data_IF_783839873897
#
_entry.id   IF_783839873897
#
_cell.length_a   1.000
_cell.length_b   1.000
_cell.length_c   1.000
_cell.angle_alpha   90.00
_cell.angle_beta   90.00
_cell.angle_gamma   90.00
#
_symmetry.space_group_name_H-M   'P 1'
#
loop_
_entity.id
_entity.type
_entity.pdbx_description
1 polymer ?
#
# COMPACT_ATOMS: atom_id res chain seq x y z
N UNK A 1 5.76 18.51 37.74
CA UNK A 1 4.98 18.53 36.62
C UNK A 1 5.61 17.91 35.54
N UNK A 2 5.67 16.34 35.36
CA UNK A 2 6.31 15.61 34.80
C UNK A 2 5.77 14.93 33.68
N UNK A 3 6.10 16.17 32.38
CA UNK A 3 5.55 15.96 31.23
C UNK A 3 7.01 14.66 30.57
N UNK A 4 6.06 13.59 30.68
CA UNK A 4 6.63 12.04 30.26
C UNK A 4 5.47 12.94 28.91
N UNK A 5 6.93 13.21 27.45
CA UNK A 5 6.49 13.04 26.13
C UNK A 5 6.55 11.39 25.69
N UNK A 6 4.90 11.66 25.88
CA UNK A 6 4.64 10.13 24.81
C UNK A 6 5.14 10.08 23.51
N UNK A 7 6.14 9.37 23.53
CA UNK A 7 7.05 8.58 22.30
C UNK A 7 6.26 7.70 21.26
N UNK A 8 5.72 8.54 20.60
CA UNK A 8 4.05 7.80 19.86
C UNK A 8 5.53 7.54 18.90
N UNK A 9 5.57 6.13 18.35
CA UNK A 9 6.42 5.68 17.23
C UNK A 9 4.93 5.75 16.61
N UNK A 10 5.16 6.37 15.13
CA UNK A 10 4.31 6.96 14.06
C UNK A 10 4.38 5.14 13.31
N UNK A 11 5.35 4.65 13.45
CA UNK A 11 5.48 3.50 12.08
C UNK A 11 5.09 1.72 13.25
N UNK A 12 4.31 1.40 13.27
CA UNK A 12 4.04 0.15 13.74
C UNK A 12 4.45 -1.21 12.76
N UNK A 13 5.23 -2.07 13.16
CA UNK A 13 5.91 -2.67 12.25
C UNK A 13 4.73 -4.19 11.98
N UNK A 14 4.43 -4.05 10.48
CA UNK A 14 3.46 -5.08 9.78
C UNK A 14 4.05 -6.01 10.44
N UNK A 15 3.14 -6.84 10.49
CA UNK A 15 3.09 -8.35 10.90
C UNK A 15 3.40 -8.99 9.55
N UNK A 16 3.84 -10.27 9.68
CA UNK A 16 3.78 -11.27 8.60
C UNK A 16 2.73 -11.46 7.89
N UNK A 17 1.50 -11.71 8.53
CA UNK A 17 0.56 -12.13 8.10
C UNK A 17 -0.18 -10.69 6.84
N UNK A 18 0.14 -9.22 7.24
CA UNK A 18 -0.27 -7.97 6.57
C UNK A 18 0.79 -8.30 5.39
N UNK A 19 2.18 -8.68 5.18
CA UNK A 19 2.70 -8.78 4.40
C UNK A 19 2.60 -9.82 3.21
N UNK A 20 2.24 -10.65 4.16
CA UNK A 20 1.61 -11.71 2.78
C UNK A 20 0.35 -11.26 2.17
N UNK A 21 -0.68 -10.57 2.74
CA UNK A 21 -1.51 -9.56 2.41
C UNK A 21 -1.28 -8.97 1.01
N UNK A 22 -0.09 -7.85 1.54
CA UNK A 22 0.68 -7.04 0.30
C UNK A 22 1.08 -7.70 -0.84
N UNK A 23 1.77 -9.00 -0.38
CA UNK A 23 2.50 -9.77 -1.56
C UNK A 23 1.12 -10.28 -2.65
N UNK A 24 0.02 -10.43 -1.62
CA UNK A 24 -1.28 -11.21 -2.68
C UNK A 24 -1.92 -9.92 -3.02
N UNK A 25 -1.85 -8.65 -3.17
CA UNK A 25 -2.18 -7.71 -3.80
C UNK A 25 -1.26 -7.12 -4.56
N UNK A 26 0.26 -7.17 -4.77
CA UNK A 26 1.09 -6.97 -5.62
C UNK A 26 0.70 -7.96 -7.30
N UNK A 27 0.64 -9.69 -6.49
CA UNK A 27 0.16 -10.04 -7.43
C UNK A 27 -0.83 -9.65 -8.55
N UNK A 28 -1.84 -9.16 -7.69
CA UNK A 28 -3.25 -8.78 -8.44
C UNK A 28 -3.51 -8.09 -9.29
N UNK A 29 -2.06 -6.43 -8.83
CA UNK A 29 -2.14 -5.38 -9.36
C UNK A 29 -1.41 -5.97 -10.45
N UNK A 30 0.01 -6.94 -10.71
CA UNK A 30 0.71 -7.04 -12.13
C UNK A 30 -0.38 -7.61 -12.85
N UNK A 31 -1.18 -8.60 -12.71
CA UNK A 31 -1.98 -9.39 -13.35
C UNK A 31 -3.73 -8.36 -13.82
N UNK A 32 -4.04 -7.30 -13.30
CA UNK A 32 -4.49 -6.49 -13.56
C UNK A 32 -4.02 -5.54 -14.84
N UNK A 33 -3.15 -5.23 -14.81
CA UNK A 33 -1.76 -4.32 -15.15
C UNK A 33 -1.84 -5.11 -16.80
N UNK A 34 -1.43 -6.41 -17.01
CA UNK A 34 -1.57 -6.75 -17.66
C UNK A 34 -2.78 -7.18 -18.56
N UNK A 35 -3.89 -7.53 -17.63
CA UNK A 35 -5.55 -7.70 -18.52
C UNK A 35 -5.73 -5.77 -18.52
N UNK A 36 -5.03 -4.89 -18.54
CA UNK A 36 -5.82 -3.74 -19.33
C UNK A 36 -4.79 -2.90 -20.05
N UNK A 37 -3.96 -3.51 -20.23
CA UNK A 37 -2.36 -3.46 -21.32
C UNK A 37 -3.32 -4.22 -22.87
N UNK A 38 -3.71 -5.72 -22.21
CA UNK A 38 -4.45 -6.42 -23.12
C UNK A 38 -5.70 -6.05 -23.92
N UNK A 39 -6.82 -5.24 -23.07
CA UNK A 39 -7.79 -4.98 -23.26
C UNK A 39 -7.28 -3.95 -24.46
N UNK A 40 -6.57 -2.63 -23.93
CA UNK A 40 -5.98 -1.74 -24.72
C UNK A 40 -5.69 -1.80 -26.08
N UNK A 41 -4.89 -3.16 -26.09
CA UNK A 41 -4.79 -3.41 -27.53
C UNK A 41 -5.49 -4.18 -28.33
N UNK A 42 -6.91 -5.16 -27.57
CA UNK A 42 -7.99 -5.22 -28.29
C UNK A 42 -8.85 -4.45 -28.42
N UNK A 43 -9.40 -3.51 -27.70
CA UNK A 43 -10.47 -2.12 -27.88
C UNK A 43 -9.82 -0.89 -28.51
N UNK A 44 -10.47 -0.11 -29.15
CA UNK A 44 -10.28 1.22 -29.16
C UNK A 44 -9.95 2.06 -28.04
N UNK A 45 -8.81 2.74 -27.85
CA UNK A 45 -8.64 3.47 -26.88
C UNK A 45 -9.67 4.00 -26.09
N UNK A 46 -10.25 3.69 -24.66
CA UNK A 46 -10.82 4.01 -23.87
C UNK A 46 -10.46 4.97 -23.19
N UNK A 47 -10.72 6.26 -22.79
CA UNK A 47 -9.46 6.83 -21.38
C UNK A 47 -9.59 6.52 -20.42
N UNK A 48 -10.88 5.50 -19.63
CA UNK A 48 -11.04 4.85 -18.47
C UNK A 48 -10.15 4.13 -18.75
N UNK A 49 -9.46 3.33 -19.83
CA UNK A 49 -7.88 2.17 -19.55
C UNK A 49 -7.14 2.98 -18.87
N UNK A 50 -7.01 4.23 -19.15
CA UNK A 50 -5.76 5.10 -18.53
C UNK A 50 -5.53 5.15 -16.96
N UNK A 51 -7.05 5.49 -16.61
CA UNK A 51 -7.40 5.77 -14.92
C UNK A 51 -7.08 4.50 -14.70
N UNK A 52 -7.53 3.66 -15.35
CA UNK A 52 -7.22 2.18 -14.66
C UNK A 52 -5.93 1.73 -14.30
N UNK A 53 -5.00 2.45 -15.59
CA UNK A 53 -3.48 1.73 -15.26
C UNK A 53 -3.25 2.71 -14.56
N UNK A 54 -3.59 4.00 -14.30
CA UNK A 54 -3.26 4.94 -13.43
C UNK A 54 -3.49 4.46 -11.69
N UNK A 55 -4.55 3.77 -11.69
CA UNK A 55 -4.83 3.05 -10.12
C UNK A 55 -3.70 1.91 -9.76
N UNK A 56 -3.82 0.98 -10.46
CA UNK A 56 -3.05 -0.13 -10.39
C UNK A 56 -1.87 0.09 -10.02
N UNK A 57 -0.96 1.49 -10.79
CA UNK A 57 0.54 1.71 -10.47
C UNK A 57 0.39 1.98 -9.07
N UNK A 58 -0.47 3.04 -8.69
CA UNK A 58 -0.42 3.63 -7.59
C UNK A 58 -0.48 2.40 -6.39
N UNK A 59 -1.62 1.15 -6.87
CA UNK A 59 -1.76 0.19 -5.54
C UNK A 59 -0.54 -0.70 -5.87
N UNK A 60 0.34 -0.77 -6.66
CA UNK A 60 1.54 -1.41 -6.76
C UNK A 60 2.15 -1.15 -6.22
N UNK A 61 2.74 0.03 -5.85
CA UNK A 61 3.81 1.45 -5.26
C UNK A 61 3.56 1.20 -4.34
N UNK A 62 2.58 1.21 -3.46
CA UNK A 62 1.72 1.48 -2.04
C UNK A 62 2.38 -0.45 -1.67
N UNK A 63 1.38 -1.23 -2.40
CA UNK A 63 1.62 -2.54 -1.52
C UNK A 63 3.08 -2.67 -1.67
N UNK A 64 3.87 -2.91 -2.82
CA UNK A 64 5.66 -3.12 -2.89
C UNK A 64 6.39 -2.34 -1.96
N UNK A 65 5.74 -0.95 -1.59
CA UNK A 65 6.53 -0.49 -0.44
C UNK A 65 6.32 -1.03 1.10
N UNK A 66 5.11 -1.34 1.03
CA UNK A 66 5.07 -2.08 2.44
C UNK A 66 5.47 -3.51 2.61
N UNK A 67 5.66 -4.32 1.46
CA UNK A 67 6.32 -5.61 1.24
C UNK A 67 7.36 -5.69 1.19
N UNK A 68 8.16 -4.92 0.80
CA UNK A 68 10.00 -4.82 1.09
C UNK A 68 10.37 -3.73 2.28
N UNK A 69 9.51 -2.59 2.72
CA UNK A 69 10.14 -1.98 4.13
C UNK A 69 9.69 -2.80 5.17
N UNK A 70 8.13 -3.44 4.93
CA UNK A 70 7.53 -3.64 6.23
C UNK A 70 6.87 -2.64 7.19
N UNK A 71 6.62 -1.46 6.82
CA UNK A 71 6.11 -0.81 7.49
C UNK A 71 5.49 -0.24 6.16
N UNK A 72 4.10 1.18 6.50
CA UNK A 72 3.48 1.67 5.95
C UNK A 72 4.31 2.86 5.46
N UNK A 73 3.82 3.45 4.12
CA UNK A 73 4.16 4.70 3.77
C UNK A 73 3.70 5.64 4.43
N UNK A 74 4.59 6.91 4.73
CA UNK A 74 4.43 8.03 5.37
C UNK A 74 3.49 8.88 4.96
N UNK A 75 2.80 8.31 3.95
CA UNK A 75 1.86 9.43 3.30
C UNK A 75 0.34 9.00 3.35
N UNK A 76 0.57 7.54 4.15
CA UNK A 76 -0.62 6.78 4.66
C UNK A 76 -0.89 6.99 6.48
N UNK A 77 -0.32 7.57 6.97
CA UNK A 77 -0.12 7.66 8.15
C UNK A 77 -1.47 8.44 8.83
N UNK A 78 -2.56 8.87 8.09
CA UNK A 78 -3.34 9.43 8.15
C UNK A 78 -4.48 7.77 8.42
N UNK A 79 -3.98 7.18 8.10
CA UNK A 79 -4.69 5.81 8.58
C UNK A 79 -4.48 4.91 9.07
N UNK A 80 -3.29 5.00 9.73
CA UNK A 80 -2.63 4.43 10.85
C UNK A 80 -3.42 5.03 12.12
N UNK A 81 -3.98 4.36 13.08
CA UNK A 81 -3.90 5.11 14.65
C UNK A 81 -2.74 5.11 15.66
N UNK A 82 -3.51 5.66 16.02
CA UNK A 82 -2.20 5.84 17.46
C UNK A 82 -1.49 5.08 18.16
N UNK A 83 -0.30 4.17 17.87
CA UNK A 83 0.39 3.15 18.67
C UNK A 83 0.70 3.88 19.94
N UNK A 84 0.06 3.38 21.16
CA UNK A 84 0.67 3.37 22.43
C UNK A 84 2.17 2.28 22.46
N UNK A 85 3.46 2.82 22.71
CA UNK A 85 3.92 2.31 23.62
C UNK A 85 4.26 1.51 25.24
N UNK A 86 2.61 1.45 25.14
CA UNK A 86 2.66 1.07 26.77
C UNK A 86 2.92 -0.59 27.56
N UNK A 87 3.23 -1.40 25.98
CA UNK A 87 2.99 -2.84 26.55
C UNK A 87 4.02 -3.42 25.82
N UNK A 88 5.26 -3.41 25.91
CA UNK A 88 6.21 -4.71 25.74
C UNK A 88 6.56 -5.41 27.06
#
# INVERSE_FOLDING_TARGET
MNTQDEEYSELQKLGPVIRALCFFLVVLSVFSLLSVITALILEPFHYIGLIAIAVSVLMLHVSGSILFTGFAPKYLLFAHGKVRLDKQ
#
